data_IF_065861355894
#
_entry.id   IF_065861355894
#
_cell.length_a   1.000
_cell.length_b   1.000
_cell.length_c   1.000
_cell.angle_alpha   90.00
_cell.angle_beta   90.00
_cell.angle_gamma   90.00
#
_symmetry.space_group_name_H-M   'P 1'
#
loop_
_entity.id
_entity.type
_entity.pdbx_description
1 polymer ?
#
# COMPACT_ATOMS: atom_id res chain seq x y z
N UNK A 1 16.95 20.39 -19.24
CA UNK A 1 16.52 19.82 -19.88
C UNK A 1 17.56 19.04 -20.31
N UNK A 2 17.87 17.77 -20.19
CA UNK A 2 18.36 16.73 -20.97
C UNK A 2 18.59 15.03 -20.71
N UNK A 3 18.62 14.18 -21.70
CA UNK A 3 17.84 13.07 -21.89
C UNK A 3 18.53 12.31 -21.97
N UNK A 4 18.25 10.90 -20.17
CA UNK A 4 19.24 9.59 -21.09
C UNK A 4 18.93 8.94 -20.17
N UNK A 5 17.04 8.21 -20.09
CA UNK A 5 17.06 7.33 -19.72
C UNK A 5 17.23 5.91 -20.54
N UNK A 6 18.00 5.95 -21.06
CA UNK A 6 17.70 4.38 -21.57
C UNK A 6 18.36 3.02 -20.59
N UNK A 7 17.30 2.28 -20.65
CA UNK A 7 17.12 0.99 -20.48
C UNK A 7 18.32 -0.08 -20.64
N UNK A 8 19.27 -0.47 -19.22
CA UNK A 8 20.05 -1.33 -19.26
C UNK A 8 19.19 -2.52 -18.87
N UNK A 9 19.01 -3.79 -19.44
CA UNK A 9 18.31 -4.88 -19.38
C UNK A 9 19.08 -5.73 -18.55
N UNK A 10 18.87 -6.90 -18.31
CA UNK A 10 19.41 -7.59 -17.86
C UNK A 10 20.11 -8.30 -16.60
N UNK A 11 19.29 -8.18 -15.57
CA UNK A 11 19.29 -9.26 -14.55
C UNK A 11 17.97 -10.23 -14.47
N UNK A 12 17.77 -11.16 -15.73
CA UNK A 12 16.61 -11.67 -15.18
C UNK A 12 17.13 -12.79 -14.11
N UNK A 13 16.81 -12.19 -12.44
CA UNK A 13 16.59 -13.45 -11.56
C UNK A 13 14.99 -13.86 -12.07
N UNK A 14 14.83 -15.48 -13.20
CA UNK A 14 14.05 -16.14 -13.29
C UNK A 14 13.56 -16.57 -11.55
N UNK A 15 12.38 -15.88 -11.07
CA UNK A 15 11.97 -16.69 -9.96
C UNK A 15 11.89 -18.28 -10.43
N UNK A 16 12.92 -18.95 -9.81
CA UNK A 16 12.56 -20.35 -10.09
C UNK A 16 11.82 -20.91 -8.56
N UNK A 17 10.37 -20.57 -8.91
CA UNK A 17 9.43 -21.60 -7.64
C UNK A 17 9.92 -22.80 -7.74
N UNK A 18 11.29 -23.26 -6.90
CA UNK A 18 11.52 -24.52 -6.70
C UNK A 18 10.55 -25.18 -5.32
N UNK A 19 9.79 -26.07 -5.69
CA UNK A 19 9.01 -26.79 -4.35
C UNK A 19 9.43 -27.45 -3.16
N UNK A 20 10.64 -27.86 -3.45
CA UNK A 20 11.46 -28.57 -2.40
C UNK A 20 12.42 -27.70 -1.51
N UNK A 21 12.29 -28.05 -0.53
CA UNK A 21 13.65 -27.02 0.31
C UNK A 21 14.97 -27.38 -0.35
N UNK A 22 15.77 -27.11 -0.15
CA UNK A 22 17.32 -26.68 -0.20
C UNK A 22 17.94 -25.25 -0.93
N UNK A 23 18.13 -24.24 0.25
CA UNK A 23 18.70 -22.99 -1.03
C UNK A 23 20.40 -22.89 -0.26
N UNK A 24 20.98 -24.04 -2.13
CA UNK A 24 22.48 -23.90 -1.95
C UNK A 24 22.44 -23.10 -3.62
N UNK A 25 22.72 -21.97 -3.36
CA UNK A 25 23.22 -20.57 -4.23
C UNK A 25 25.05 -21.10 -4.18
N UNK A 26 25.39 -22.04 -5.22
CA UNK A 26 27.12 -21.96 -5.63
C UNK A 26 27.45 -21.05 -5.80
N UNK A 27 27.94 -20.01 -4.61
CA UNK A 27 28.92 -19.16 -5.28
C UNK A 27 30.64 -19.90 -4.82
N UNK A 28 30.89 -20.36 -6.97
CA UNK A 28 32.16 -20.41 -6.41
C UNK A 28 33.22 -19.14 -6.38
N UNK A 29 33.90 -19.23 -4.90
CA UNK A 29 34.96 -17.97 -5.10
C UNK A 29 35.59 -18.48 -3.77
N UNK A 30 36.37 -19.36 -3.84
CA UNK A 30 37.30 -20.40 -3.11
C UNK A 30 38.40 -19.46 -1.98
N UNK A 31 37.71 -18.32 -1.61
CA UNK A 31 38.90 -17.61 -0.57
C UNK A 31 38.01 -16.56 0.32
N UNK A 32 36.54 -16.85 0.78
CA UNK A 32 35.78 -15.96 1.51
C UNK A 32 35.01 -16.99 3.08
N UNK A 33 35.71 -16.97 4.08
CA UNK A 33 35.36 -17.62 5.17
C UNK A 33 33.85 -17.56 5.69
N UNK A 34 33.75 -18.69 6.26
CA UNK A 34 32.18 -18.76 6.37
C UNK A 34 31.18 -18.20 7.79
N UNK A 35 32.68 -17.32 8.09
CA UNK A 35 31.34 -16.36 9.18
C UNK A 35 31.27 -15.04 8.07
N UNK A 36 32.46 -14.69 7.55
CA UNK A 36 32.30 -13.49 6.43
C UNK A 36 31.01 -13.81 5.43
N UNK A 37 30.48 -14.63 4.96
CA UNK A 37 29.82 -15.10 3.84
C UNK A 37 28.24 -14.75 4.88
N UNK A 38 28.19 -15.37 5.83
CA UNK A 38 26.79 -15.22 6.80
C UNK A 38 26.96 -13.88 7.20
N UNK A 39 27.59 -12.86 7.76
CA UNK A 39 27.20 -11.44 8.07
C UNK A 39 26.97 -10.41 6.55
N UNK A 40 28.09 -11.01 5.49
CA UNK A 40 27.21 -10.52 4.03
C UNK A 40 25.71 -10.99 4.38
N UNK A 41 25.10 -12.34 4.33
CA UNK A 41 23.67 -13.01 4.07
C UNK A 41 23.20 -12.19 4.82
N UNK A 42 23.27 -12.29 6.54
CA UNK A 42 22.39 -11.11 7.02
C UNK A 42 22.53 -9.65 6.57
N UNK A 43 23.61 -8.89 6.30
CA UNK A 43 23.38 -7.63 6.12
C UNK A 43 23.06 -7.39 4.96
N UNK A 44 22.64 -7.93 3.84
CA UNK A 44 22.35 -8.06 2.38
C UNK A 44 20.74 -8.74 2.63
N UNK A 45 20.58 -9.33 3.36
CA UNK A 45 18.71 -9.54 3.39
C UNK A 45 18.36 -8.26 4.62
N UNK A 46 19.02 -7.58 5.74
CA UNK A 46 18.48 -6.33 6.25
C UNK A 46 17.96 -5.75 4.94
N UNK A 47 18.97 -5.39 4.33
CA UNK A 47 19.12 -4.23 3.28
C UNK A 47 18.25 -4.52 2.07
N UNK A 48 17.49 -5.39 2.00
CA UNK A 48 16.87 -5.51 1.00
C UNK A 48 14.57 -5.33 2.02
N UNK A 49 14.57 -5.07 2.74
CA UNK A 49 13.66 -5.42 3.80
C UNK A 49 13.45 -3.75 4.09
N UNK A 50 13.95 -2.61 3.75
CA UNK A 50 13.70 -1.41 4.40
C UNK A 50 13.95 -0.39 2.96
N UNK A 51 12.72 0.42 2.77
CA UNK A 51 12.79 1.12 1.88
C UNK A 51 13.37 2.22 2.28
N UNK A 52 14.50 2.81 1.69
CA UNK A 52 15.42 3.86 1.93
C UNK A 52 14.93 5.21 1.87
N UNK A 53 14.01 5.41 0.85
CA UNK A 53 12.96 6.57 0.54
C UNK A 53 11.23 6.22 1.09
N UNK A 54 10.35 6.99 1.49
CA UNK A 54 9.29 6.72 1.41
C UNK A 54 8.87 8.13 0.16
N UNK A 55 8.06 8.14 -0.76
CA UNK A 55 6.97 9.09 -1.62
C UNK A 55 5.81 8.74 -1.38
N UNK A 56 5.41 9.85 -0.96
CA UNK A 56 3.73 9.64 -1.24
C UNK A 56 3.45 9.55 -2.28
N UNK A 57 2.28 8.81 -2.87
CA UNK A 57 2.16 8.61 -4.30
C UNK A 57 0.84 9.32 -4.98
N UNK A 58 0.92 10.39 -4.17
CA UNK A 58 0.19 12.21 -4.71
C UNK A 58 -1.08 12.38 -4.75
N UNK A 59 -1.83 11.64 -3.70
CA UNK A 59 -2.91 11.99 -2.98
C UNK A 59 -3.44 13.18 -2.91
N UNK A 60 -2.43 13.72 -2.05
CA UNK A 60 -2.46 15.30 -1.61
C UNK A 60 -2.28 15.79 -2.66
N UNK A 61 -1.10 15.27 -3.34
CA UNK A 61 0.09 16.60 -4.50
C UNK A 61 -0.97 16.37 -6.03
N UNK A 62 -2.15 15.63 -5.95
CA UNK A 62 -3.23 15.82 -6.74
C UNK A 62 -2.95 14.45 -8.13
N UNK A 63 -1.84 13.90 -8.49
CA UNK A 63 -1.07 13.30 -9.04
C UNK A 63 -2.22 11.97 -9.30
N UNK A 64 -3.08 11.71 -8.16
CA UNK A 64 -3.51 10.71 -8.24
C UNK A 64 -4.91 11.10 -9.07
N UNK A 65 -5.05 10.83 -10.39
CA UNK A 65 -6.43 10.84 -10.76
C UNK A 65 -7.86 10.22 -10.16
N UNK A 66 -8.93 11.41 -10.23
CA UNK A 66 -9.80 10.63 -9.55
C UNK A 66 -10.94 9.48 -9.84
N UNK A 67 -10.13 8.87 -11.34
CA UNK A 67 -10.23 7.82 -11.77
C UNK A 67 -9.78 6.36 -11.47
N UNK A 68 -9.32 6.74 -10.30
CA UNK A 68 -7.97 5.67 -9.86
C UNK A 68 -8.18 5.64 -8.40
N UNK A 69 -9.25 5.55 -8.06
CA UNK A 69 -9.61 5.34 -6.78
C UNK A 69 -11.31 4.93 -6.78
N UNK A 70 -11.42 4.22 -6.47
CA UNK A 70 -12.95 3.28 -6.58
C UNK A 70 -13.32 3.00 -4.95
N UNK A 71 -14.54 2.49 -5.24
CA UNK A 71 -14.84 2.11 -3.56
C UNK A 71 -16.53 0.96 -3.97
N UNK A 72 -16.13 0.42 -2.99
CA UNK A 72 -17.83 -0.10 -3.08
C UNK A 72 -19.10 0.24 -3.25
N UNK A 73 -19.87 0.28 -3.52
CA UNK A 73 -21.15 0.36 -4.27
C UNK A 73 -21.11 2.19 -4.87
N UNK A 74 -19.93 1.87 -6.01
CA UNK A 74 -19.67 3.38 -6.19
C UNK A 74 -21.20 4.49 -6.78
N UNK A 75 -22.22 3.19 -7.39
CA UNK A 75 -23.37 3.67 -7.85
C UNK A 75 -24.43 4.19 -7.12
N UNK A 76 -24.26 3.80 -5.60
CA UNK A 76 -25.28 5.13 -4.82
C UNK A 76 -24.65 6.05 -4.38
N UNK A 77 -23.50 7.02 -4.91
CA UNK A 77 -23.11 8.05 -4.63
C UNK A 77 -24.29 8.98 -5.17
N UNK A 78 -25.33 9.00 -4.54
CA UNK A 78 -26.60 9.89 -5.37
C UNK A 78 -26.73 11.06 -4.04
N UNK A 79 -27.25 11.90 -4.44
CA UNK A 79 -28.06 12.98 -3.33
C UNK A 79 -26.90 13.49 -2.47
N UNK A 80 -26.84 13.61 -0.78
CA UNK A 80 -25.98 14.07 0.24
C UNK A 80 -24.65 13.40 -0.36
N UNK A 81 -24.86 11.74 -0.31
CA UNK A 81 -23.44 11.16 -0.55
C UNK A 81 -22.40 11.59 -1.95
N UNK A 82 -23.19 12.48 -2.31
CA UNK A 82 -22.64 13.01 -3.75
C UNK A 82 -21.42 13.78 -3.44
N UNK A 83 -21.02 14.66 -2.45
CA UNK A 83 -19.85 15.09 -2.09
C UNK A 83 -18.78 14.06 -1.16
N UNK A 84 -19.47 13.14 -0.79
CA UNK A 84 -18.20 11.85 -0.41
C UNK A 84 -18.03 10.84 -1.24
N UNK A 85 -17.41 10.85 -2.61
CA UNK A 85 -17.17 10.53 -3.48
C UNK A 85 -15.54 9.90 -3.13
N UNK A 86 -15.07 8.65 -3.67
CA UNK A 86 -14.49 8.19 -3.55
C UNK A 86 -12.70 9.39 -3.26
N UNK A 87 -13.19 9.72 -4.73
CA UNK A 87 -11.93 10.68 -5.36
C UNK A 87 -11.47 11.70 -4.53
N UNK A 88 -12.17 11.79 -3.15
CA UNK A 88 -12.34 12.89 -2.11
C UNK A 88 -11.40 12.02 -1.14
N UNK A 89 -11.10 10.87 -0.94
CA UNK A 89 -10.44 10.19 0.32
C UNK A 89 -9.42 10.31 -0.11
N UNK A 90 -8.72 11.67 -0.06
CA UNK A 90 -7.16 12.38 -0.35
C UNK A 90 -7.00 12.74 1.11
N UNK A 91 -5.47 12.42 1.62
CA UNK A 91 -5.05 12.79 2.51
C UNK A 91 -5.09 14.33 2.48
N UNK A 92 -5.46 14.85 3.74
CA UNK A 92 -5.25 16.46 4.20
C UNK A 92 -6.18 17.38 2.61
N UNK A 93 -7.28 16.70 2.88
CA UNK A 93 -8.34 17.29 2.00
C UNK A 93 -9.32 17.81 3.33
N UNK A 94 -9.36 19.23 2.84
CA UNK A 94 -10.35 20.24 3.75
C UNK A 94 -11.27 20.48 2.73
N UNK A 95 -12.84 21.18 4.39
CA UNK A 95 -14.01 21.45 2.84
C UNK A 95 -14.92 20.47 2.93
N UNK A 96 -15.82 21.13 2.32
CA UNK A 96 -17.35 19.84 2.29
C UNK A 96 -17.47 18.77 1.18
N UNK A 97 -17.39 17.60 2.14
CA UNK A 97 -16.97 16.30 1.05
C UNK A 97 -15.36 15.80 1.55
N UNK A 98 -14.79 16.05 2.31
CA UNK A 98 -13.59 15.88 2.88
C UNK A 98 -12.73 14.42 2.57
N UNK A 99 -13.85 13.35 2.96
CA UNK A 99 -13.50 12.40 2.95
C UNK A 99 -14.37 11.26 2.10
N UNK A 100 -14.10 10.47 1.87
CA UNK A 100 -14.53 8.85 1.74
C UNK A 100 -15.67 8.44 2.60
N UNK A 101 -17.13 8.73 2.36
CA UNK A 101 -17.71 8.29 3.26
C UNK A 101 -18.51 6.93 3.05
N UNK A 102 -18.35 5.89 3.37
CA UNK A 102 -19.24 4.42 3.06
C UNK A 102 -20.86 4.64 3.66
N UNK A 103 -21.88 4.59 2.43
CA UNK A 103 -23.50 4.47 2.81
C UNK A 103 -23.55 3.29 3.61
N UNK A 104 -22.91 2.20 3.66
CA UNK A 104 -23.17 1.00 4.51
C UNK A 104 -22.05 0.88 5.09
N UNK A 105 -22.60 0.42 6.62
CA UNK A 105 -21.51 0.08 7.69
C UNK A 105 -21.32 -1.24 8.01
N UNK A 106 -20.65 -2.01 7.04
CA UNK A 106 -20.77 -3.51 7.20
C UNK A 106 -19.14 -3.68 6.49
N UNK A 107 -18.92 -5.00 6.78
CA UNK A 107 -17.46 -5.67 6.90
C UNK A 107 -17.13 -5.83 5.42
N UNK A 108 -18.21 -5.57 4.31
CA UNK A 108 -18.34 -5.83 2.77
C UNK A 108 -17.77 -4.56 2.28
N UNK A 109 -17.63 -3.25 2.92
CA UNK A 109 -16.59 -1.99 2.08
C UNK A 109 -15.66 -2.13 1.78
N UNK A 110 -15.13 -1.39 1.26
CA UNK A 110 -13.76 -1.70 0.46
C UNK A 110 -13.60 -0.09 -0.17
N UNK A 111 -11.98 0.50 -0.40
CA UNK A 111 -11.67 1.48 -0.48
C UNK A 111 -10.46 1.06 -1.76
N UNK A 112 -10.84 1.07 -3.07
CA UNK A 112 -9.18 0.24 -3.89
C UNK A 112 -8.90 1.57 -4.77
N UNK A 113 -7.55 1.56 -4.75
CA UNK A 113 -6.61 2.67 -5.66
C UNK A 113 -6.08 1.53 -6.80
N UNK A 114 -6.43 2.18 -7.77
CA UNK A 114 -5.33 1.79 -8.99
C UNK A 114 -4.38 3.02 -9.37
N UNK A 115 -2.64 1.67 -8.96
CA UNK A 115 -1.29 2.87 -9.18
C UNK A 115 -1.47 2.71 -10.58
N UNK A 116 -1.67 2.58 -11.75
CA UNK A 116 -1.92 2.07 -13.12
C UNK A 116 -0.79 1.41 -13.29
N UNK A 117 0.34 1.19 -12.40
CA UNK A 117 1.67 0.70 -13.13
C UNK A 117 1.67 -0.46 -11.62
N UNK A 118 2.68 -1.67 -11.77
CA UNK A 118 2.96 -1.98 -10.59
C UNK A 118 4.08 -1.35 -10.12
N UNK A 119 3.40 -0.90 -8.55
CA UNK A 119 4.51 -0.29 -7.68
C UNK A 119 4.92 -0.97 -6.13
N UNK A 120 6.01 -0.60 -5.77
CA UNK A 120 5.96 -0.87 -4.49
C UNK A 120 5.00 -0.23 -3.99
N UNK A 121 4.52 -0.60 -2.79
CA UNK A 121 4.08 -0.04 -1.90
C UNK A 121 4.61 -0.58 -0.43
N UNK A 122 5.18 0.77 0.05
CA UNK A 122 5.71 0.60 1.91
C UNK A 122 5.11 0.92 2.54
N UNK A 123 3.53 1.85 2.63
CA UNK A 123 3.31 2.16 3.97
C UNK A 123 1.83 2.79 2.96
N UNK A 124 1.13 2.77 4.41
CA UNK A 124 -0.70 3.66 4.00
C UNK A 124 -0.23 4.93 5.48
N UNK A 125 -0.92 5.92 4.41
CA UNK A 125 -0.80 6.79 5.93
C UNK A 125 -2.88 7.08 5.92
N UNK A 126 -3.27 6.80 7.00
CA UNK A 126 -4.56 7.01 7.29
C UNK A 126 -5.58 8.01 7.95
N UNK A 127 -6.21 8.88 7.73
CA UNK A 127 -7.01 10.05 7.91
C UNK A 127 -8.34 9.90 8.56
N UNK A 128 -9.22 10.53 9.68
CA UNK A 128 -10.19 10.29 9.60
C UNK A 128 -11.24 11.40 8.63
N UNK A 129 -12.86 11.78 9.34
CA UNK A 129 -13.19 12.72 8.51
C UNK A 129 -12.53 14.11 8.92
N UNK A 130 -12.67 15.33 8.12
CA UNK A 130 -12.31 16.60 8.72
C UNK A 130 -13.70 17.28 9.44
N UNK A 131 -15.11 16.77 8.92
CA UNK A 131 -16.28 17.82 9.36
C UNK A 131 -17.22 17.09 10.37
N UNK A 132 -16.87 15.89 10.67
CA UNK A 132 -17.50 15.03 11.58
C UNK A 132 -16.63 14.08 12.48
N UNK A 133 -16.85 13.34 13.95
CA UNK A 133 -15.94 12.42 14.40
C UNK A 133 -16.53 11.14 13.95
N UNK A 134 -15.99 10.87 13.19
CA UNK A 134 -16.23 9.34 12.12
C UNK A 134 -15.17 9.18 11.35
N UNK A 135 -14.68 8.07 11.73
CA UNK A 135 -13.15 7.57 11.32
C UNK A 135 -13.17 5.65 11.50
N UNK A 136 -12.19 5.47 10.80
CA UNK A 136 -11.72 3.70 10.76
C UNK A 136 -10.84 3.44 11.63
N UNK A 137 -11.20 2.82 12.62
CA UNK A 137 -10.38 2.46 13.57
C UNK A 137 -9.29 1.12 13.65
N UNK A 138 -10.50 -0.11 13.05
CA UNK A 138 -9.23 -0.97 12.01
C UNK A 138 -9.64 -1.36 10.45
N UNK A 139 -8.82 -1.91 9.50
CA UNK A 139 -8.58 -2.05 8.82
C UNK A 139 -7.79 -3.50 8.20
N UNK A 140 -7.73 -4.17 7.02
CA UNK A 140 -7.14 -5.37 6.79
C UNK A 140 -6.56 -4.61 5.50
N UNK A 141 -6.01 -4.70 4.28
CA UNK A 141 -5.29 -4.86 3.06
C UNK A 141 -5.12 -5.42 2.53
N UNK A 142 -5.78 -6.03 1.34
CA UNK A 142 -5.51 -6.86 0.00
C UNK A 142 -4.94 -6.02 -1.09
N UNK A 143 -4.11 -6.91 -1.87
CA UNK A 143 -3.50 -6.26 -3.09
C UNK A 143 -3.67 -7.33 -4.14
N UNK A 144 -3.25 -6.65 -5.14
CA UNK A 144 -2.80 -7.12 -6.86
C UNK A 144 -2.76 -6.80 -7.32
N UNK A 145 -1.34 -7.79 -8.38
CA UNK A 145 -0.32 -6.97 -9.41
C UNK A 145 -1.39 -7.06 -10.72
N UNK A 146 -2.31 -7.91 -11.08
CA UNK A 146 -3.08 -7.21 -12.21
C UNK A 146 -4.43 -8.09 -11.74
N UNK A 147 -5.17 -7.18 -13.30
CA UNK A 147 -6.58 -7.62 -12.90
C UNK A 147 -7.70 -8.93 -13.03
N UNK A 148 -6.62 -10.01 -13.57
CA UNK A 148 -7.03 -10.91 -13.63
C UNK A 148 -6.81 -11.88 -12.81
N UNK A 149 -6.16 -11.76 -11.98
CA UNK A 149 -5.47 -12.45 -10.57
C UNK A 149 -6.92 -12.37 -9.69
N UNK A 150 -6.42 -13.15 -8.18
CA UNK A 150 -7.16 -13.23 -7.25
C UNK A 150 -6.37 -12.09 -6.11
N UNK A 151 -7.78 -11.78 -5.99
CA UNK A 151 -7.18 -10.50 -4.55
C UNK A 151 -6.24 -11.33 -3.32
N UNK A 152 -5.13 -10.91 -2.62
CA UNK A 152 -4.27 -11.25 -1.97
C UNK A 152 -4.21 -10.59 -0.92
N UNK A 153 -4.72 -11.26 0.56
CA UNK A 153 -4.40 -10.34 1.46
C UNK A 153 -3.19 -9.73 2.18
N UNK A 154 -2.81 -9.35 2.90
CA UNK A 154 -1.66 -9.07 3.46
C UNK A 154 -1.37 -9.81 4.79
N UNK A 155 -0.42 -10.44 4.66
CA UNK A 155 0.07 -11.11 5.81
C UNK A 155 1.23 -10.64 6.58
N UNK A 156 1.54 -10.68 8.05
CA UNK A 156 2.35 -10.65 8.66
C UNK A 156 3.22 -11.50 8.59
N UNK A 157 4.62 -11.16 8.77
CA UNK A 157 6.20 -11.87 9.84
C UNK A 157 5.84 -13.47 9.63
N UNK A 158 4.75 -13.53 10.72
CA UNK A 158 3.79 -15.04 11.20
C UNK A 158 2.79 -15.47 10.70
N UNK A 159 2.67 -15.40 8.90
CA UNK A 159 1.97 -15.73 7.88
C UNK A 159 0.25 -15.78 8.51
N UNK A 160 0.13 -15.20 9.33
CA UNK A 160 -1.18 -14.56 9.69
C UNK A 160 -1.93 -13.02 8.72
N UNK A 161 -3.02 -12.86 8.74
CA UNK A 161 -3.95 -12.08 8.31
C UNK A 161 -3.33 -10.74 8.80
N UNK A 162 -3.00 -9.73 8.39
CA UNK A 162 -2.17 -8.47 9.41
C UNK A 162 -3.32 -7.59 9.09
N UNK A 163 -3.94 -6.82 10.73
CA UNK A 163 -4.91 -6.20 10.35
C UNK A 163 -3.90 -4.77 11.07
N UNK A 164 -4.27 -3.82 10.10
CA UNK A 164 -3.95 -1.94 10.66
C UNK A 164 -4.81 -1.39 11.50
N UNK A 165 -4.13 -0.92 12.38
CA UNK A 165 -4.73 0.37 13.02
C UNK A 165 -5.08 1.59 12.56
N UNK A 166 -6.29 1.60 12.71
CA UNK A 166 -6.36 3.07 11.87
C UNK A 166 -6.45 4.20 13.07
N UNK A 167 -7.32 5.27 12.80
CA UNK A 167 -7.90 6.51 13.27
C UNK A 167 -8.08 6.27 14.77
N UNK A 168 -7.42 7.21 15.77
CA UNK A 168 -8.33 7.36 17.04
C UNK A 168 -9.27 8.74 17.00
N UNK A 169 -9.05 9.21 16.17
CA UNK A 169 -9.76 10.78 16.09
C UNK A 169 -9.79 11.04 14.87
N UNK A 170 -10.66 12.40 14.46
CA UNK A 170 -11.04 12.65 12.41
C UNK A 170 -9.65 13.42 12.42
N UNK A 171 -8.45 13.99 12.95
CA UNK A 171 -7.81 15.19 12.54
C UNK A 171 -6.10 14.39 12.07
N UNK A 172 -6.10 13.46 13.22
CA UNK A 172 -4.73 12.95 12.94
C UNK A 172 -4.53 12.20 11.98
N UNK A 173 -3.54 12.02 11.09
CA UNK A 173 -2.99 11.14 10.45
C UNK A 173 -2.32 9.94 11.41
N UNK A 174 -2.51 8.69 10.72
CA UNK A 174 -1.88 7.80 11.03
C UNK A 174 -1.28 6.66 10.01
N UNK A 175 0.14 6.78 10.44
CA UNK A 175 0.79 5.86 9.37
C UNK A 175 1.52 4.58 9.64
N UNK A 176 0.99 3.80 9.00
CA UNK A 176 1.28 2.24 8.75
C UNK A 176 1.73 1.97 7.85
N UNK A 177 3.34 1.44 8.28
CA UNK A 177 4.36 0.91 7.34
C UNK A 177 4.42 -0.77 6.65
N UNK A 178 4.58 -0.99 5.72
CA UNK A 178 3.99 -2.54 5.70
C UNK A 178 5.23 -2.84 5.61
N UNK A 179 6.19 -3.81 6.56
CA UNK A 179 7.15 -5.20 6.44
C UNK A 179 6.87 -6.60 6.52
N UNK A 180 6.43 -7.41 5.33
CA UNK A 180 7.68 -6.80 4.55
C UNK A 180 6.87 -5.48 3.53
N UNK A 181 7.35 -4.96 2.26
CA UNK A 181 6.80 -3.83 0.81
C UNK A 181 6.06 -5.10 0.02
N UNK A 182 4.86 -4.46 -0.04
CA UNK A 182 4.41 -5.34 -1.10
C UNK A 182 4.46 -4.81 -2.82
N UNK A 183 4.60 -5.24 -3.59
CA UNK A 183 4.87 -5.40 -5.35
C UNK A 183 3.17 -5.29 -5.40
N UNK A 184 1.85 -4.25 -6.02
CA UNK A 184 0.74 -4.21 -6.08
C UNK A 184 0.82 -2.92 -7.16
N UNK A 185 -0.26 -3.51 -8.33
CA UNK A 185 -1.21 -2.03 -9.08
C UNK A 185 -2.58 -1.95 -8.58
N UNK A 186 -3.12 -3.14 -7.90
CA UNK A 186 -4.14 -2.51 -7.14
C UNK A 186 -4.24 -3.14 -5.74
N UNK A 187 -4.24 -2.02 -5.01
CA UNK A 187 -4.94 -1.76 -3.47
C UNK A 187 -6.02 -1.51 -3.06
N UNK A 188 -6.35 -2.61 -2.11
CA UNK A 188 -8.12 -2.27 -1.35
C UNK A 188 -7.76 -2.61 0.16
N UNK A 189 -8.58 -1.62 0.53
CA UNK A 189 -8.62 -1.23 1.90
C UNK A 189 -9.75 -1.74 2.82
N UNK A 190 -10.13 -2.46 3.46
CA UNK A 190 -11.07 -3.10 4.14
C UNK A 190 -11.19 -2.85 5.10
N UNK A 191 -12.54 -1.82 6.19
CA UNK A 191 -12.47 -1.47 7.25
C UNK A 191 -13.28 -2.76 7.88
N UNK A 192 -12.35 -3.02 8.35
CA UNK A 192 -13.05 -4.08 9.74
C UNK A 192 -13.39 -3.70 11.23
N UNK A 193 -13.65 -2.02 11.11
CA UNK A 193 -13.90 -1.35 12.40
C UNK A 193 -13.81 -0.19 12.22
N UNK A 194 -15.01 0.86 12.78
CA UNK A 194 -15.55 1.89 13.04
C UNK A 194 -15.88 3.14 13.69
N UNK A 195 -15.63 4.35 13.93
CA UNK A 195 -16.70 4.85 14.89
C UNK A 195 -17.35 5.35 14.21
N UNK A 196 -18.81 5.56 14.33
CA UNK A 196 -20.03 6.03 14.18
C UNK A 196 -20.31 6.02 12.57
N UNK A 197 -19.22 6.09 11.83
CA UNK A 197 -19.54 6.04 9.91
C UNK A 197 -17.86 5.38 10.24
N UNK A 198 -18.26 4.19 8.42
CA UNK A 198 -16.95 4.43 7.70
C UNK A 198 -16.65 5.35 7.05
N UNK A 199 -15.44 6.38 7.78
CA UNK A 199 -14.71 7.44 7.00
C UNK A 199 -13.22 7.64 6.69
N UNK A 200 -13.20 7.76 5.85
CA UNK A 200 -11.23 7.26 5.41
C UNK A 200 -10.63 8.03 4.51
N UNK A 201 -9.74 8.85 4.68
CA UNK A 201 -8.86 9.94 3.72
C UNK A 201 -7.50 8.45 3.96
N UNK A 202 -6.75 8.59 2.35
CA UNK A 202 -5.99 7.98 1.96
C UNK A 202 -4.88 8.14 1.61
N UNK A 203 -3.42 8.44 1.79
CA UNK A 203 -1.97 8.28 1.25
C UNK A 203 -1.62 6.89 1.00
N UNK A 204 -1.37 6.64 -0.26
CA UNK A 204 -0.12 5.25 -0.42
C UNK A 204 1.14 5.89 -0.11
N UNK A 205 2.26 5.08 0.19
CA UNK A 205 3.61 5.80 0.56
C UNK A 205 4.42 4.59 -0.51
N UNK A 206 5.31 5.02 -1.45
CA UNK A 206 5.76 4.11 -2.39
C UNK A 206 7.32 3.81 -1.73
N UNK A 207 8.01 3.03 -2.15
CA UNK A 207 9.28 2.79 -2.07
C UNK A 207 10.32 3.04 -3.04
N UNK A 208 11.10 4.13 -2.90
CA UNK A 208 11.61 4.74 -4.06
C UNK A 208 13.06 4.03 -3.87
N UNK A 209 14.00 3.07 -4.81
CA UNK A 209 15.64 3.25 -4.84
C UNK A 209 16.03 4.59 -5.14
N UNK A 210 17.36 5.06 -3.77
CA UNK A 210 18.24 6.36 -4.62
C UNK A 210 18.60 6.18 -5.56
N UNK A 211 18.14 7.21 -6.72
CA UNK A 211 18.97 6.89 -8.04
C UNK A 211 20.22 7.51 -7.65
N UNK A 212 21.46 7.13 -7.86
CA UNK A 212 22.69 7.68 -8.01
C UNK A 212 23.39 8.10 -9.10
#
# INVERSE_FOLDING_TARGET
MDPKCWIHRSIYIIDLYDKDHKDDLYVQDKNVSSKTISYMYSSWAQHRTKCPYHRPLGFEAGSVSPDQVTCSNQEQYTGWFSSWVPSKARLNSQGFGCAWLSKFQDNSQWLQVDLKEVMVVSGILSQGRCDADEWVTKYSVQYRTDEKLNWIYYKDQTGNNRVFYGNSDRSSSVQNLLRPPIVARYVRILPLGWHTRIALRLELLLCMKKCM
#
